data_IF_425034786749
#
_entry.id   IF_425034786749
#
_cell.length_a   1.000
_cell.length_b   1.000
_cell.length_c   1.000
_cell.angle_alpha   90.00
_cell.angle_beta   90.00
_cell.angle_gamma   90.00
#
_symmetry.space_group_name_H-M   'P 1'
#
loop_
_entity.id
_entity.type
_entity.pdbx_description
1 polymer ?
#
# COMPACT_ATOMS: atom_id res chain seq x y z
N UNK A 1 15.41 4.13 -18.97
CA UNK A 1 14.85 4.22 -17.92
C UNK A 1 14.33 5.84 -18.03
N UNK A 2 12.98 6.07 -17.65
CA UNK A 2 11.88 6.91 -17.74
C UNK A 2 11.83 8.05 -16.76
N UNK A 3 12.29 9.17 -16.90
CA UNK A 3 12.49 10.01 -16.21
C UNK A 3 11.53 10.94 -16.17
N UNK A 4 10.33 10.89 -15.13
CA UNK A 4 9.31 12.11 -15.19
C UNK A 4 9.25 13.22 -14.68
N UNK A 5 9.37 14.75 -14.85
CA UNK A 5 9.63 15.71 -14.26
C UNK A 5 8.43 16.30 -13.78
N UNK A 6 7.88 16.12 -12.49
CA UNK A 6 6.73 16.79 -12.00
C UNK A 6 6.66 18.23 -12.32
N UNK A 7 5.96 18.78 -12.65
CA UNK A 7 5.84 20.24 -13.01
C UNK A 7 4.99 20.74 -11.73
N UNK A 8 5.89 21.75 -11.10
CA UNK A 8 5.68 22.41 -9.73
C UNK A 8 3.95 22.72 -9.66
N UNK A 9 3.32 21.90 -8.94
CA UNK A 9 2.12 22.54 -8.45
C UNK A 9 2.25 23.88 -7.65
N UNK A 10 1.14 24.75 -8.22
CA UNK A 10 0.76 25.95 -7.44
C UNK A 10 0.12 25.51 -6.36
N UNK A 11 0.42 26.52 -5.40
CA UNK A 11 -0.40 26.18 -4.03
C UNK A 11 -1.66 27.25 -4.20
N UNK A 12 -2.74 26.63 -3.90
CA UNK A 12 -3.89 26.79 -4.02
C UNK A 12 -4.29 27.18 -2.30
N UNK A 13 -4.64 28.29 -1.62
CA UNK A 13 -5.24 29.00 -0.81
C UNK A 13 -6.73 28.57 -0.81
N UNK A 14 -6.99 27.06 -0.93
CA UNK A 14 -8.70 26.79 -0.94
C UNK A 14 -8.42 25.96 0.45
N UNK A 15 -7.73 25.77 1.10
CA UNK A 15 -8.56 24.94 1.98
C UNK A 15 -8.30 23.64 1.89
N UNK A 16 -7.33 22.67 0.88
CA UNK A 16 -7.37 21.28 0.78
C UNK A 16 -5.52 21.30 0.79
N UNK A 17 -5.52 20.16 1.57
CA UNK A 17 -3.98 19.90 2.40
C UNK A 17 -3.43 19.70 1.45
N UNK A 18 -2.09 20.27 0.93
CA UNK A 18 -0.94 20.20 -0.19
C UNK A 18 -0.72 18.83 0.04
N UNK A 19 -0.68 17.49 0.87
CA UNK A 19 -0.57 16.51 0.60
C UNK A 19 -1.39 15.73 -0.30
N UNK A 20 -2.36 16.18 -0.92
CA UNK A 20 -3.15 15.61 -1.93
C UNK A 20 -3.02 16.07 -3.17
N UNK A 21 -2.20 17.07 -3.31
CA UNK A 21 -1.41 17.51 -4.66
C UNK A 21 -0.13 16.83 -5.05
N UNK A 22 0.04 16.58 -6.27
CA UNK A 22 1.76 15.58 -6.70
C UNK A 22 2.46 17.05 -5.51
N UNK A 23 3.83 15.82 -4.77
CA UNK A 23 5.15 16.91 -4.40
C UNK A 23 5.84 17.61 -5.72
N UNK A 24 7.08 18.54 -4.99
CA UNK A 24 7.64 18.79 -5.63
C UNK A 24 8.93 18.18 -6.25
N UNK A 25 9.57 17.19 -5.98
CA UNK A 25 10.30 15.93 -5.21
C UNK A 25 10.30 15.41 -7.13
N UNK A 26 11.15 15.66 -7.58
CA UNK A 26 11.33 14.78 -9.38
C UNK A 26 11.67 13.35 -9.14
N UNK A 27 10.94 12.55 -9.63
CA UNK A 27 10.94 11.23 -9.72
C UNK A 27 11.42 10.56 -10.96
N UNK A 28 12.13 9.52 -10.98
CA UNK A 28 13.09 8.54 -12.16
C UNK A 28 12.02 7.28 -11.40
N UNK A 29 11.52 6.89 -12.95
CA UNK A 29 11.21 5.26 -12.73
C UNK A 29 12.04 4.53 -13.15
N UNK A 30 12.13 3.40 -12.67
CA UNK A 30 13.48 2.11 -12.52
C UNK A 30 12.41 0.83 -12.78
N UNK A 31 12.54 0.53 -13.82
CA UNK A 31 12.54 -1.16 -14.12
C UNK A 31 13.37 -2.17 -13.60
N UNK A 32 13.53 -2.66 -12.63
CA UNK A 32 14.70 -3.05 -12.53
C UNK A 32 14.33 -4.90 -12.70
N UNK A 33 15.74 -5.80 -13.15
CA UNK A 33 15.31 -7.26 -13.56
C UNK A 33 16.66 -7.37 -13.17
N UNK A 34 17.10 -8.50 -12.44
CA UNK A 34 18.61 -8.91 -11.89
C UNK A 34 18.52 -11.01 -12.06
N UNK A 35 19.47 -11.22 -12.00
CA UNK A 35 19.49 -12.61 -11.12
C UNK A 35 19.11 -12.60 -9.77
N UNK A 36 19.92 -11.44 -8.96
CA UNK A 36 19.98 -11.48 -7.85
C UNK A 36 18.70 -10.73 -7.43
N UNK A 37 17.68 -10.30 -7.88
CA UNK A 37 16.31 -9.76 -7.74
C UNK A 37 15.35 -11.41 -7.80
N UNK A 38 14.61 -11.16 -6.56
CA UNK A 38 13.36 -12.06 -6.05
C UNK A 38 12.25 -12.10 -7.20
N UNK A 39 11.92 -11.22 -7.55
CA UNK A 39 11.22 -10.73 -9.16
C UNK A 39 11.68 -9.46 -9.09
N UNK A 40 11.30 -9.50 -10.70
CA UNK A 40 11.41 -7.67 -11.09
C UNK A 40 10.89 -6.51 -10.53
N UNK A 41 11.28 -5.83 -10.18
CA UNK A 41 10.66 -4.58 -9.49
C UNK A 41 10.04 -3.19 -10.42
N UNK A 42 9.24 -2.01 -10.15
CA UNK A 42 9.37 -1.23 -10.40
C UNK A 42 9.32 -0.29 -9.17
N UNK A 43 10.24 0.97 -9.18
CA UNK A 43 10.87 1.43 -8.04
C UNK A 43 10.68 3.01 -8.70
N UNK A 44 10.37 3.83 -7.88
CA UNK A 44 9.92 5.17 -8.05
C UNK A 44 10.94 5.83 -6.82
N UNK A 45 11.73 6.69 -7.28
CA UNK A 45 13.10 7.24 -6.88
C UNK A 45 12.74 8.52 -6.82
N UNK A 46 13.06 9.79 -5.71
CA UNK A 46 13.60 10.84 -5.83
C UNK A 46 14.60 10.88 -6.80
N UNK A 47 14.88 12.03 -7.33
CA UNK A 47 16.50 12.15 -7.99
C UNK A 47 17.49 12.96 -7.58
N UNK A 48 17.07 13.58 -6.03
CA UNK A 48 18.13 14.85 -5.59
C UNK A 48 18.61 13.69 -4.52
N UNK A 49 20.15 14.11 -4.04
CA UNK A 49 20.46 13.61 -3.12
C UNK A 49 20.11 13.94 -1.89
N UNK A 50 20.05 12.56 -1.10
CA UNK A 50 19.49 12.58 0.32
C UNK A 50 19.30 10.88 0.14
N UNK A 51 18.90 10.92 1.82
CA UNK A 51 18.42 9.82 2.53
C UNK A 51 16.81 10.21 2.87
N UNK A 52 16.51 9.01 2.20
CA UNK A 52 14.50 8.66 2.00
C UNK A 52 13.83 7.32 2.63
N UNK A 53 12.96 7.28 3.34
CA UNK A 53 12.31 6.48 3.40
C UNK A 53 11.31 5.53 2.63
N UNK A 54 11.32 4.17 2.90
CA UNK A 54 11.21 3.68 2.03
C UNK A 54 9.72 2.77 2.08
N UNK A 55 8.89 3.17 1.01
CA UNK A 55 7.69 2.66 1.21
C UNK A 55 7.72 0.87 0.18
N UNK A 56 7.38 -0.19 0.76
CA UNK A 56 7.07 -1.64 -0.45
C UNK A 56 5.83 -1.57 -0.43
N UNK A 57 5.18 -1.32 -1.61
CA UNK A 57 3.76 -1.78 -2.11
C UNK A 57 3.20 -3.14 -3.29
N UNK A 58 2.46 -3.99 -2.60
CA UNK A 58 1.79 -4.49 -3.30
C UNK A 58 0.64 -4.44 -4.27
N UNK A 59 0.58 -4.89 -5.55
CA UNK A 59 -0.38 -4.95 -6.35
C UNK A 59 -1.37 -5.68 -6.08
N UNK A 60 -2.68 -5.74 -6.41
CA UNK A 60 -3.86 -6.71 -6.70
C UNK A 60 -3.86 -7.86 -7.78
N UNK A 61 -5.09 -8.59 -7.18
CA UNK A 61 -4.86 -9.36 -8.21
C UNK A 61 -5.33 -9.42 -9.59
N UNK A 62 -4.56 -10.06 -10.46
CA UNK A 62 -4.58 -9.57 -11.82
C UNK A 62 -3.86 -8.81 -12.47
N UNK A 63 -3.13 -7.90 -11.70
CA UNK A 63 -2.52 -6.47 -11.78
C UNK A 63 -1.17 -6.18 -11.90
N UNK A 64 -0.42 -5.25 -12.32
CA UNK A 64 0.94 -5.10 -11.98
C UNK A 64 1.15 -3.96 -11.17
N UNK A 65 2.82 -3.40 -10.53
CA UNK A 65 2.96 -2.07 -10.18
C UNK A 65 2.39 -0.94 -11.24
N UNK A 66 2.66 -0.93 -12.30
CA UNK A 66 2.26 -0.30 -13.32
C UNK A 66 1.00 1.03 -13.63
N UNK A 67 0.13 -0.24 -12.99
CA UNK A 67 -1.53 0.07 -13.30
C UNK A 67 -1.82 1.15 -11.55
N UNK A 68 -0.99 1.20 -11.12
CA UNK A 68 -0.92 2.61 -9.66
C UNK A 68 0.06 3.37 -10.02
N UNK A 69 0.54 3.54 -11.20
CA UNK A 69 1.74 4.74 -11.35
C UNK A 69 1.39 6.03 -10.82
N UNK A 70 0.54 6.20 -11.22
CA UNK A 70 -0.39 7.52 -10.46
C UNK A 70 0.10 7.81 -9.47
N UNK A 71 -0.30 6.62 -8.51
CA UNK A 71 -0.56 6.94 -6.94
C UNK A 71 0.96 6.42 -6.45
N UNK A 72 1.92 5.61 -6.89
CA UNK A 72 3.01 6.05 -6.55
C UNK A 72 4.16 6.73 -6.97
N UNK A 73 3.88 7.69 -8.04
CA UNK A 73 4.48 8.75 -8.45
C UNK A 73 3.85 9.78 -7.47
N UNK A 74 2.60 9.81 -7.28
CA UNK A 74 2.74 10.82 -5.98
C UNK A 74 3.34 10.80 -4.34
N UNK A 75 3.09 9.74 -4.01
CA UNK A 75 3.88 9.56 -2.58
C UNK A 75 5.78 9.52 -2.84
N UNK A 76 5.83 8.99 -4.43
CA UNK A 76 7.41 9.13 -4.26
C UNK A 76 7.47 10.63 -4.28
N UNK A 77 7.02 11.87 -5.00
CA UNK A 77 7.39 13.39 -5.46
C UNK A 77 7.26 13.43 -4.41
N UNK A 78 6.38 13.16 -2.92
CA UNK A 78 6.64 13.45 -1.75
C UNK A 78 7.90 12.96 -0.82
N UNK A 79 9.18 12.62 -1.52
CA UNK A 79 10.27 12.54 -0.97
C UNK A 79 10.49 10.94 -0.47
N UNK A 80 9.71 10.14 -1.04
CA UNK A 80 10.15 8.64 -0.68
C UNK A 80 10.43 7.69 -1.59
N UNK A 81 11.19 6.51 -1.25
CA UNK A 81 11.43 5.75 -2.09
C UNK A 81 10.61 4.80 -2.39
N UNK A 82 9.80 4.53 -3.95
CA UNK A 82 8.64 3.43 -3.61
C UNK A 82 8.74 2.14 -4.73
N UNK A 83 9.22 0.69 -3.85
CA UNK A 83 9.48 -0.57 -4.27
C UNK A 83 8.14 -1.07 -4.53
N UNK A 84 7.54 -1.55 -6.07
CA UNK A 84 6.63 -1.91 -6.15
C UNK A 84 7.17 -3.62 -6.68
N UNK A 85 6.92 -4.39 -6.35
CA UNK A 85 7.52 -5.66 -7.05
C UNK A 85 6.42 -6.34 -7.60
N UNK A 86 7.04 -6.99 -8.80
CA UNK A 86 6.04 -7.63 -9.86
C UNK A 86 5.69 -8.97 -9.26
N UNK A 87 4.74 -9.45 -8.82
CA UNK A 87 4.02 -10.69 -8.80
C UNK A 87 3.50 -11.18 -9.68
N UNK A 88 3.70 -12.66 -10.03
CA UNK A 88 3.15 -13.30 -11.13
C UNK A 88 1.42 -13.04 -10.83
N UNK A 89 0.12 -12.56 -12.23
CA UNK A 89 -0.72 -12.64 -12.12
C UNK A 89 -1.65 -13.31 -11.41
N UNK A 90 -1.57 -14.61 -11.38
CA UNK A 90 -2.50 -15.68 -11.32
C UNK A 90 -1.86 -16.26 -10.01
N UNK A 91 -0.82 -16.46 -9.47
CA UNK A 91 -0.50 -17.33 -8.28
C UNK A 91 -0.60 -16.58 -6.83
N UNK A 92 -1.85 -17.04 -6.05
CA UNK A 92 -2.14 -16.39 -5.02
C UNK A 92 -1.38 -17.35 -3.75
N UNK A 93 -0.56 -18.99 -4.10
CA UNK A 93 -0.51 -19.06 -3.04
C UNK A 93 1.20 -19.15 -2.31
N UNK A 94 1.65 -18.32 -3.34
CA UNK A 94 2.99 -17.68 -3.11
C UNK A 94 3.58 -16.27 -2.59
N UNK A 95 2.21 -15.80 -2.71
CA UNK A 95 2.73 -13.78 -2.51
C UNK A 95 3.98 -13.62 -1.08
N UNK A 96 3.26 -13.99 -0.24
CA UNK A 96 3.42 -13.42 0.91
C UNK A 96 4.80 -14.16 1.54
N UNK A 97 5.63 -15.11 0.54
CA UNK A 97 6.47 -16.18 0.41
C UNK A 97 8.09 -15.25 -0.37
N UNK A 98 7.26 -14.80 -1.31
CA UNK A 98 8.11 -13.71 -2.55
C UNK A 98 8.20 -12.26 -2.04
N UNK A 99 6.86 -11.74 -1.11
CA UNK A 99 7.10 -10.81 -0.45
C UNK A 99 8.17 -10.67 1.26
N UNK A 100 8.36 -11.63 1.39
CA UNK A 100 9.49 -12.39 2.41
C UNK A 100 10.84 -12.20 1.95
N UNK A 101 11.34 -12.67 0.71
CA UNK A 101 11.74 -12.55 0.04
C UNK A 101 12.84 -11.06 -0.31
N UNK A 102 11.36 -10.47 -0.79
CA UNK A 102 12.04 -9.22 -1.47
C UNK A 102 12.33 -8.19 0.19
N UNK A 103 11.22 -8.68 1.09
CA UNK A 103 11.99 -7.85 2.49
C UNK A 103 13.57 -8.27 3.30
N UNK A 104 13.66 -9.24 2.95
CA UNK A 104 14.73 -10.17 2.97
C UNK A 104 15.97 -9.53 2.41
N UNK A 105 15.82 -9.15 0.88
CA UNK A 105 16.69 -8.35 -0.32
C UNK A 105 16.89 -6.94 0.28
N UNK A 106 16.35 -6.21 0.81
CA UNK A 106 16.10 -5.13 1.19
C UNK A 106 16.61 -5.02 2.15
N UNK A 107 16.35 -5.54 3.42
CA UNK A 107 17.68 -6.19 4.83
C UNK A 107 18.66 -5.84 4.37
N UNK A 108 18.96 -6.82 3.17
CA UNK A 108 21.14 -6.55 2.69
C UNK A 108 21.38 -5.03 2.13
N UNK A 109 20.53 -4.23 2.35
CA UNK A 109 20.99 -3.29 1.56
C UNK A 109 21.56 -3.18 0.26
N UNK A 110 20.52 -4.28 -0.54
CA UNK A 110 21.00 -4.21 -1.67
C UNK A 110 20.28 -3.04 -2.33
N UNK A 111 19.14 -1.90 -2.09
CA UNK A 111 18.75 -1.67 -3.03
C UNK A 111 19.53 -0.30 -3.30
N UNK A 112 20.27 -0.26 -3.00
CA UNK A 112 21.33 1.27 -3.81
C UNK A 112 22.18 0.46 -4.78
N UNK A 113 22.05 -0.46 -5.47
CA UNK A 113 22.46 -1.30 -6.44
C UNK A 113 21.47 -0.53 -7.59
N UNK A 114 19.83 -0.46 -7.20
CA UNK A 114 19.01 0.23 -8.84
C UNK A 114 18.67 1.60 -8.22
N UNK A 115 19.09 2.12 -7.04
CA UNK A 115 18.72 3.59 -6.72
C UNK A 115 19.62 4.41 -7.88
N UNK A 116 18.74 5.96 -8.40
CA UNK A 116 20.05 6.97 -8.53
C UNK A 116 21.11 6.98 -7.84
N UNK A 117 22.57 7.27 -8.45
CA UNK A 117 23.78 7.70 -7.94
C UNK A 117 23.47 8.57 -6.83
N UNK A 118 23.53 8.87 -5.45
CA UNK A 118 23.54 9.56 -4.03
C UNK A 118 22.11 9.14 -3.84
N UNK A 119 20.84 8.59 -4.12
CA UNK A 119 20.20 8.76 -3.48
C UNK A 119 20.04 7.22 -2.84
N UNK A 120 20.15 7.64 -1.16
CA UNK A 120 20.14 6.27 -0.18
C UNK A 120 19.02 5.83 0.38
N UNK A 121 18.23 4.63 0.50
CA UNK A 121 17.44 4.45 1.05
C UNK A 121 17.66 4.47 2.47
N UNK A 122 16.35 4.44 3.29
CA UNK A 122 16.60 4.99 4.75
C UNK A 122 15.78 3.63 5.61
N UNK A 123 16.40 2.50 5.77
CA UNK A 123 15.80 1.35 6.50
C UNK A 123 15.73 1.40 7.54
N UNK A 124 15.85 2.29 8.50
CA UNK A 124 14.79 2.22 9.20
C UNK A 124 13.39 2.72 9.74
N UNK A 125 12.98 2.88 8.40
CA UNK A 125 11.93 3.67 8.16
C UNK A 125 10.92 3.17 6.88
N UNK A 126 10.97 1.91 7.38
CA UNK A 126 9.98 0.84 6.16
C UNK A 126 8.25 1.16 6.62
N UNK A 127 7.76 1.95 5.52
CA UNK A 127 6.58 1.81 5.60
C UNK A 127 6.09 0.49 4.82
N UNK A 128 5.14 -0.65 4.91
CA UNK A 128 4.50 -1.69 3.89
C UNK A 128 2.92 -1.25 3.28
N UNK A 129 2.06 -1.41 2.13
CA UNK A 129 1.32 -1.10 1.67
C UNK A 129 0.86 -1.89 0.66
N UNK A 130 -0.45 -2.11 0.02
CA UNK A 130 -0.88 -2.58 -1.27
C UNK A 130 -2.22 -2.25 -0.95
N UNK A 131 -2.65 -2.81 -2.46
CA UNK A 131 -4.05 -2.99 -2.65
C UNK A 131 -5.00 -3.75 -3.04
N UNK A 132 -6.11 -4.32 -2.50
CA UNK A 132 -7.11 -5.70 -2.55
C UNK A 132 -6.31 -7.03 -2.00
N UNK A 133 -6.03 -7.79 -3.22
CA UNK A 133 -4.98 -8.45 -2.36
C UNK A 133 -3.51 -8.08 -2.28
N UNK A 134 -2.80 -7.38 -3.02
CA UNK A 134 -1.90 -6.70 -1.84
C UNK A 134 -1.57 -6.24 -0.70
N UNK A 135 -2.82 -5.62 -0.18
CA UNK A 135 -3.33 -5.12 1.04
C UNK A 135 -2.99 -6.05 1.51
N UNK A 136 -4.05 -7.37 1.32
CA UNK A 136 -3.72 -8.37 2.47
C UNK A 136 -2.64 -8.95 2.57
N UNK A 137 -1.97 -9.20 1.52
CA UNK A 137 -0.03 -9.16 1.45
C UNK A 137 0.46 -8.67 1.95
N UNK A 138 0.46 -7.03 2.34
CA UNK A 138 0.66 -6.38 3.40
C UNK A 138 0.50 -6.64 4.66
N UNK A 139 -0.40 -7.16 5.36
CA UNK A 139 -0.83 -7.54 6.53
C UNK A 139 -0.35 -8.38 6.81
N UNK A 140 -0.42 -9.27 5.99
CA UNK A 140 0.16 -10.88 6.31
C UNK A 140 1.85 -11.00 6.39
N UNK A 141 2.58 -9.94 5.37
CA UNK A 141 3.89 -9.63 5.88
C UNK A 141 4.24 -9.10 7.22
N UNK A 142 3.69 -7.87 7.40
CA UNK A 142 3.72 -7.49 8.79
C UNK A 142 3.67 -8.28 9.60
N UNK A 143 2.15 -8.99 9.79
CA UNK A 143 2.31 -10.08 11.09
C UNK A 143 3.72 -10.90 10.79
N UNK A 144 3.34 -11.81 10.16
CA UNK A 144 4.59 -12.76 10.30
C UNK A 144 6.06 -11.94 11.12
N UNK A 145 6.31 -10.61 10.77
CA UNK A 145 7.35 -9.79 11.34
C UNK A 145 7.24 -9.24 12.99
N UNK A 146 5.93 -9.09 12.81
CA UNK A 146 5.56 -8.31 14.31
C UNK A 146 5.34 -9.36 15.57
N UNK A 147 4.65 -10.63 14.67
CA UNK A 147 4.58 -12.08 15.27
C UNK A 147 6.07 -12.40 16.51
N UNK A 148 7.30 -12.23 16.32
CA UNK A 148 8.50 -12.47 16.59
C UNK A 148 8.52 -14.13 16.48
N UNK A 149 8.49 -14.47 15.43
CA UNK A 149 8.22 -15.57 15.11
C UNK A 149 9.21 -16.64 15.55
N UNK A 150 8.32 -17.09 17.02
CA UNK A 150 8.99 -18.46 17.44
C UNK A 150 8.68 -19.76 16.78
N UNK A 151 7.38 -20.10 16.05
CA UNK A 151 6.56 -20.83 15.38
C UNK A 151 7.14 -20.78 13.41
N UNK A 152 8.22 -22.27 13.75
CA UNK A 152 8.04 -22.90 12.55
C UNK A 152 6.58 -23.89 12.66
N UNK A 153 5.84 -23.80 11.74
CA UNK A 153 5.14 -25.53 11.23
C UNK A 153 4.43 -24.57 10.16
N UNK A 154 4.38 -25.59 9.49
CA UNK A 154 4.86 -26.89 8.79
C UNK A 154 4.90 -26.95 7.35
N UNK A 155 6.00 -26.77 6.83
CA UNK A 155 5.83 -27.90 5.62
C UNK A 155 7.50 -28.57 5.41
N UNK A 156 7.03 -29.82 5.88
CA UNK A 156 8.44 -31.16 5.72
C UNK A 156 9.76 -30.51 4.67
N UNK A 157 10.63 -30.48 5.36
CA UNK A 157 11.76 -30.00 4.69
C UNK A 157 12.60 -29.35 5.03
N UNK A 158 13.57 -29.93 5.89
CA UNK A 158 15.32 -29.47 6.47
C UNK A 158 15.53 -28.45 7.25
N UNK A 159 16.56 -28.35 8.44
CA UNK A 159 16.91 -27.20 9.03
C UNK A 159 17.08 -25.98 8.32
N UNK A 160 16.77 -25.26 8.12
CA UNK A 160 17.22 -23.94 7.05
C UNK A 160 18.20 -23.20 8.16
N UNK A 161 19.46 -23.14 8.23
CA UNK A 161 20.56 -22.31 8.72
C UNK A 161 20.05 -21.02 9.54
N UNK A 162 20.93 -20.61 10.66
CA UNK A 162 20.08 -19.64 11.48
C UNK A 162 20.70 -18.26 10.87
N UNK A 163 19.70 -17.44 10.24
CA UNK A 163 20.04 -16.45 9.48
C UNK A 163 20.52 -15.32 10.37
N UNK A 164 21.59 -14.46 10.17
CA UNK A 164 22.84 -13.93 11.07
C UNK A 164 22.35 -12.10 10.90
N UNK A 165 21.36 -12.01 10.25
CA UNK A 165 20.72 -10.80 10.26
C UNK A 165 19.50 -10.42 10.82
N UNK A 166 19.32 -9.07 11.64
CA UNK A 166 18.05 -8.52 12.03
C UNK A 166 16.84 -8.82 11.04
N UNK A 167 15.99 -9.24 10.94
CA UNK A 167 15.14 -8.91 9.80
C UNK A 167 14.60 -7.39 9.66
N UNK A 168 14.19 -7.08 8.32
CA UNK A 168 13.82 -5.97 8.39
C UNK A 168 13.06 -5.34 9.12
N UNK A 169 12.81 -4.43 10.13
CA UNK A 169 11.72 -3.86 10.73
C UNK A 169 10.51 -2.89 9.75
N UNK A 170 9.26 -3.05 10.07
CA UNK A 170 8.49 -2.31 9.57
C UNK A 170 8.00 -1.46 10.81
N UNK A 171 7.95 -0.15 10.02
CA UNK A 171 7.74 0.99 10.96
C UNK A 171 6.44 1.59 11.13
N UNK A 172 5.36 1.81 9.42
CA UNK A 172 3.59 1.29 9.33
C UNK A 172 3.25 0.99 8.38
N UNK A 173 1.62 0.63 8.72
CA UNK A 173 1.30 -0.42 7.56
C UNK A 173 0.06 0.16 6.66
N UNK A 174 -0.48 0.22 5.66
CA UNK A 174 -1.48 0.86 4.69
C UNK A 174 -1.92 -0.12 4.09
N UNK A 175 -3.33 0.02 4.06
CA UNK A 175 -4.23 -1.06 3.19
C UNK A 175 -4.90 -0.16 2.32
N UNK A 176 -4.82 -0.04 1.10
CA UNK A 176 -6.10 0.23 0.24
C UNK A 176 -6.97 -0.95 0.17
N UNK A 177 -8.30 -0.57 0.29
CA UNK A 177 -9.10 -1.29 -0.11
C UNK A 177 -9.27 -3.01 0.15
N UNK A 178 -8.59 -3.55 1.08
CA UNK A 178 -7.49 -4.95 1.36
C UNK A 178 -8.72 -5.98 1.22
N UNK A 179 -8.46 -7.10 0.41
CA UNK A 179 -9.46 -8.48 0.30
C UNK A 179 -8.59 -9.65 0.88
N UNK A 180 -9.05 -9.92 1.79
CA UNK A 180 -9.40 -11.54 2.52
C UNK A 180 -9.70 -12.13 1.65
N UNK A 181 -9.66 -13.48 2.68
CA UNK A 181 -10.26 -15.27 2.08
C UNK A 181 -10.68 -15.44 3.22
N UNK A 182 -12.15 -16.09 2.96
CA UNK A 182 -13.30 -17.01 3.97
C UNK A 182 -12.44 -18.29 3.97
N UNK A 183 -11.97 -18.92 3.45
CA UNK A 183 -11.34 -20.15 3.50
C UNK A 183 -10.17 -20.55 2.82
N UNK A 184 -9.16 -21.78 3.57
CA UNK A 184 -8.08 -22.21 2.47
C UNK A 184 -8.16 -22.64 1.79
N UNK A 185 -7.81 -22.06 0.45
CA UNK A 185 -7.81 -22.41 -0.53
C UNK A 185 -7.18 -21.33 -1.93
N UNK A 186 -8.21 -20.40 -2.40
CA UNK A 186 -7.78 -19.45 -3.30
C UNK A 186 -6.84 -18.51 -3.21
N UNK A 187 -6.90 -17.86 -1.84
CA UNK A 187 -6.27 -17.00 -1.45
C UNK A 187 -5.26 -16.93 0.18
N UNK A 188 -4.43 -18.18 0.25
CA UNK A 188 -3.27 -17.74 1.56
C UNK A 188 -2.37 -17.38 1.99
N UNK A 189 -2.05 -16.85 2.55
CA UNK A 189 -2.57 -17.33 4.32
C UNK A 189 -4.32 -16.53 4.62
N UNK A 190 -4.98 -16.93 5.13
CA UNK A 190 -6.02 -16.72 5.71
C UNK A 190 -5.38 -16.09 7.20
N UNK A 191 -5.44 -14.72 7.25
CA UNK A 191 -5.12 -13.60 8.40
C UNK A 191 -6.27 -12.95 9.08
N UNK A 192 -7.86 -12.97 8.59
CA UNK A 192 -8.56 -12.75 9.25
C UNK A 192 -8.78 -13.82 10.46
N UNK A 193 -9.50 -12.93 11.28
CA UNK A 193 -9.85 -14.34 12.68
C UNK A 193 -10.96 -13.84 13.53
N UNK A 194 -11.62 -12.61 12.83
CA UNK A 194 -13.41 -11.78 13.23
C UNK A 194 -13.07 -11.57 14.38
N UNK A 195 -11.83 -11.05 14.91
CA UNK A 195 -12.16 -11.01 16.58
C UNK A 195 -11.21 -9.57 16.78
N UNK A 196 -12.18 -8.33 17.15
CA UNK A 196 -11.19 -7.24 17.01
C UNK A 196 -10.11 -7.10 18.04
N UNK A 197 -9.34 -6.45 17.38
CA UNK A 197 -8.12 -5.41 17.90
C UNK A 197 -7.17 -7.49 17.61
N UNK A 198 -7.35 -8.30 17.02
CA UNK A 198 -6.62 -9.41 17.00
C UNK A 198 -5.22 -9.40 16.11
N UNK A 199 -5.07 -8.31 15.11
CA UNK A 199 -3.90 -8.36 14.82
C UNK A 199 -2.47 -7.90 15.79
N UNK A 200 -1.62 -8.50 15.85
CA UNK A 200 -0.79 -8.29 17.18
C UNK A 200 0.49 -7.67 16.56
N UNK A 201 0.02 -6.28 15.92
CA UNK A 201 1.54 -5.46 15.28
C UNK A 201 1.45 -4.90 16.39
N UNK A 202 2.78 -3.93 16.33
CA UNK A 202 3.11 -2.82 17.24
C UNK A 202 3.62 -1.65 16.34
N UNK A 203 3.05 -1.55 15.19
CA UNK A 203 2.81 -0.82 14.11
C UNK A 203 1.31 0.19 13.76
N UNK A 204 1.51 1.21 13.69
CA UNK A 204 0.53 1.99 13.35
C UNK A 204 -0.30 1.68 11.76
N UNK A 205 -1.60 1.73 11.65
CA UNK A 205 -2.40 1.26 10.85
C UNK A 205 -2.97 1.86 10.02
N UNK A 206 -3.39 2.36 8.61
CA UNK A 206 -4.05 2.94 8.29
C UNK A 206 -4.94 2.04 7.04
N UNK A 207 -6.38 2.25 7.52
CA UNK A 207 -6.99 1.38 6.09
C UNK A 207 -8.02 2.27 5.31
N UNK A 208 -7.62 2.04 4.21
CA UNK A 208 -8.96 2.84 3.09
C UNK A 208 -9.72 2.24 2.57
N UNK A 209 -10.62 2.25 3.13
CA UNK A 209 -11.76 1.37 2.34
C UNK A 209 -12.51 2.20 1.05
N UNK A 210 -13.27 1.46 0.14
CA UNK A 210 -13.86 2.00 -1.00
C UNK A 210 -15.65 2.02 -0.76
N UNK A 211 -16.49 2.73 -0.78
CA UNK A 211 -17.65 2.42 -0.19
C UNK A 211 -18.42 1.84 -1.80
N UNK A 212 -18.22 1.86 -2.35
CA UNK A 212 -18.89 0.70 -3.41
C UNK A 212 -17.91 -0.97 -3.86
N UNK A 213 -17.23 -0.88 -3.21
CA UNK A 213 -16.20 -2.08 -3.36
C UNK A 213 -17.38 -3.41 -2.90
N UNK A 214 -18.25 -3.28 -2.12
CA UNK A 214 -18.89 -4.85 -1.51
C UNK A 214 -20.31 -4.77 -2.70
N UNK A 215 -20.33 -3.83 -3.50
CA UNK A 215 -21.45 -4.45 -4.34
C UNK A 215 -21.44 -4.40 -6.10
N UNK A 216 -22.47 -5.01 -6.25
CA UNK A 216 -22.24 -5.82 -7.71
C UNK A 216 -22.45 -5.08 -8.81
N UNK A 217 -21.32 -5.08 -9.93
CA UNK A 217 -21.81 -4.64 -10.62
C UNK A 217 -22.94 -4.59 -11.78
N UNK A 218 -23.73 -4.30 -12.37
CA UNK A 218 -24.86 -4.66 -13.53
C UNK A 218 -25.98 -5.84 -12.49
N UNK A 219 -25.51 -5.69 -11.33
CA UNK A 219 -26.38 -6.63 -10.35
C UNK A 219 -25.49 -8.34 -10.80
N UNK A 220 -24.93 -8.13 -11.00
CA UNK A 220 -24.79 -9.75 -11.52
C UNK A 220 -23.34 -9.97 -11.72
N UNK A 221 -22.35 -8.99 -11.76
CA UNK A 221 -20.89 -9.58 -11.32
C UNK A 221 -20.54 -9.69 -9.94
N UNK A 222 -19.97 -10.27 -9.45
CA UNK A 222 -19.66 -10.51 -7.81
C UNK A 222 -18.82 -8.98 -7.43
N UNK A 223 -18.93 -8.43 -6.34
CA UNK A 223 -18.28 -7.36 -5.90
C UNK A 223 -16.52 -7.75 -5.72
N UNK A 224 -16.04 -6.74 -5.77
CA UNK A 224 -14.73 -6.85 -5.67
C UNK A 224 -13.99 -6.69 -3.98
N UNK A 225 -14.62 -5.80 -3.49
CA UNK A 225 -14.64 -6.28 -2.00
C UNK A 225 -16.03 -6.68 -1.52
N UNK A 226 -15.90 -8.61 -1.16
CA UNK A 226 -17.27 -8.39 -0.30
C UNK A 226 -17.17 -8.37 0.85
N UNK A 227 -18.61 -8.19 1.20
CA UNK A 227 -18.28 -8.30 3.13
C UNK A 227 -17.89 -9.29 3.60
N UNK A 228 -17.15 -9.06 4.61
CA UNK A 228 -16.40 -10.15 6.08
C UNK A 228 -15.40 -10.88 5.37
N UNK A 229 -15.12 -9.63 4.17
CA UNK A 229 -13.41 -10.07 3.81
C UNK A 229 -12.82 -8.78 3.60
N UNK A 230 -13.21 -7.58 3.68
CA UNK A 230 -13.48 -6.27 2.52
C UNK A 230 -12.04 -5.66 3.78
N UNK A 231 -12.21 -4.49 3.75
CA UNK A 231 -11.45 -3.07 4.45
C UNK A 231 -11.65 -2.85 5.85
N UNK A 232 -13.56 -3.37 6.28
CA UNK A 232 -13.95 -3.07 7.06
C UNK A 232 -13.23 -4.35 8.18
N UNK A 233 -13.37 -5.52 7.97
CA UNK A 233 -12.59 -6.62 8.87
C UNK A 233 -11.07 -6.33 9.12
N UNK A 234 -10.51 -5.98 8.05
CA UNK A 234 -8.59 -5.56 8.36
C UNK A 234 -8.72 -4.54 9.38
N UNK A 235 -9.78 -3.63 8.97
CA UNK A 235 -9.46 -2.41 10.22
C UNK A 235 -10.17 -2.71 11.03
N UNK A 236 -11.41 -3.82 11.82
CA UNK A 236 -11.92 -4.19 13.10
C UNK A 236 -10.53 -5.10 13.31
N UNK A 237 -9.86 -5.83 12.75
CA UNK A 237 -8.92 -6.63 14.11
C UNK A 237 -7.98 -5.82 14.02
N UNK A 238 -7.69 -4.83 13.51
CA UNK A 238 -6.54 -4.10 14.11
C UNK A 238 -5.68 -3.02 14.91
N UNK A 239 -5.07 -3.25 15.61
CA UNK A 239 -4.77 -2.66 16.94
C UNK A 239 -4.54 -1.08 17.06
N UNK A 240 -5.43 -0.35 17.94
CA UNK A 240 -4.50 1.23 17.99
C UNK A 240 -2.98 1.19 18.21
N UNK A 241 -2.20 2.26 17.33
CA UNK A 241 -3.20 3.17 16.82
C UNK A 241 -2.85 2.74 15.90
N UNK A 242 -4.66 3.71 15.26
CA UNK A 242 -5.43 2.81 13.55
C UNK A 242 -6.32 3.74 12.71
N UNK A 243 -6.19 3.63 11.92
CA UNK A 243 -7.34 4.72 11.13
C UNK A 243 -7.97 4.39 10.30
N UNK A 244 -9.18 4.55 9.51
CA UNK A 244 -10.16 4.00 8.81
C UNK A 244 -10.34 5.46 7.87
N UNK A 245 -10.19 5.24 6.37
CA UNK A 245 -10.91 6.51 5.75
C UNK A 245 -11.94 5.69 4.98
N UNK A 246 -12.65 5.64 4.78
CA UNK A 246 -14.21 5.71 3.55
C UNK A 246 -14.16 6.41 2.27
N UNK A 247 -13.69 6.23 1.22
CA UNK A 247 -14.20 6.85 -0.07
C UNK A 247 -15.31 6.57 -0.12
N UNK A 248 -16.39 7.13 -0.16
CA UNK A 248 -17.62 6.63 0.43
C UNK A 248 -18.37 6.38 -1.01
N UNK A 249 -17.87 7.06 -2.62
CA UNK A 249 -18.81 6.95 -3.76
C UNK A 249 -17.88 6.82 -4.53
N UNK A 250 -16.71 6.23 -4.42
CA UNK A 250 -15.74 5.39 -5.13
C UNK A 250 -16.04 3.68 -5.03
N UNK A 251 -15.32 3.04 -5.91
CA UNK A 251 -15.29 1.15 -6.21
C UNK A 251 -14.05 0.90 -6.06
N UNK A 252 -13.75 -0.56 -6.16
CA UNK A 252 -12.53 -1.24 -5.90
C UNK A 252 -11.73 -1.04 -6.58
N UNK A 253 -11.92 -0.94 -7.87
CA UNK A 253 -11.12 -0.84 -9.26
C UNK A 253 -10.96 1.36 -9.71
N UNK A 254 -11.28 2.07 -9.02
CA UNK A 254 -11.06 3.22 -9.56
C UNK A 254 -9.98 3.92 -8.68
N UNK A 255 -9.40 3.02 -8.11
CA UNK A 255 -7.79 3.83 -7.78
C UNK A 255 -6.89 2.89 -8.71
N UNK A 256 -7.42 2.53 -9.94
CA UNK A 256 -6.56 2.04 -10.86
C UNK A 256 -5.78 3.23 -12.11
N UNK A 257 -5.11 3.48 -12.74
CA UNK A 257 -4.72 3.85 -14.18
C UNK A 257 -5.29 2.79 -14.81
N UNK A 258 -5.81 3.95 -15.79
CA UNK A 258 -6.80 3.12 -17.06
C UNK A 258 -5.59 2.92 -18.25
N UNK A 259 -4.62 2.21 -18.34
CA UNK A 259 -3.84 1.83 -18.29
C UNK A 259 -3.54 0.78 -19.65
N UNK A 260 -4.33 -0.31 -19.57
CA UNK A 260 -4.61 -1.76 -20.20
C UNK A 260 -5.91 -2.39 -20.33
N UNK A 261 -6.19 -3.57 -21.26
CA UNK A 261 -7.58 -4.65 -21.23
C UNK A 261 -8.09 -4.63 -19.95
N UNK A 262 -6.58 -4.94 -19.21
CA UNK A 262 -7.02 -5.79 -17.87
C UNK A 262 -7.99 -4.66 -16.86
N UNK A 263 -7.24 -3.39 -16.95
CA UNK A 263 -7.69 -2.42 -15.91
C UNK A 263 -9.38 -1.87 -16.56
N UNK A 264 -9.11 -1.54 -17.70
CA UNK A 264 -10.83 -1.50 -18.74
C UNK A 264 -11.80 -2.64 -18.06
N UNK A 265 -11.25 -3.92 -18.39
CA UNK A 265 -12.24 -4.87 -18.01
C UNK A 265 -12.66 -4.86 -16.40
N UNK A 266 -11.39 -4.70 -15.51
CA UNK A 266 -11.86 -5.02 -13.94
C UNK A 266 -13.00 -3.45 -13.64
N UNK A 267 -12.89 -1.88 -14.32
CA UNK A 267 -13.55 -0.99 -14.41
C UNK A 267 -15.33 -1.46 -14.58
N UNK A 268 -15.24 -2.49 -16.10
CA UNK A 268 -16.40 -2.76 -16.13
C UNK A 268 -16.82 -3.62 -15.15
N UNK A 269 -16.19 -4.87 -14.64
CA UNK A 269 -16.79 -5.67 -14.01
C UNK A 269 -17.03 -5.49 -12.45
N UNK A 270 -16.70 -4.49 -11.70
CA UNK A 270 -16.81 -3.88 -10.48
C UNK A 270 -17.37 -2.73 -10.74
N UNK A 271 -18.17 -2.79 -9.15
CA UNK A 271 -18.98 -1.15 -9.25
C UNK A 271 -17.80 0.21 -9.07
N UNK A 272 -17.94 1.00 -9.77
CA UNK A 272 -17.68 2.18 -9.70
C UNK A 272 -18.45 3.46 -9.68
N UNK A 273 -17.70 4.38 -9.00
CA UNK A 273 -18.14 5.63 -8.34
C UNK A 273 -18.52 6.41 -9.90
N UNK A 274 -19.25 7.73 -9.62
CA UNK A 274 -19.67 8.76 -10.31
C UNK A 274 -17.92 10.41 -10.13
N UNK A 275 -17.56 9.94 -9.78
CA UNK A 275 -16.38 10.67 -9.39
C UNK A 275 -15.24 10.55 -9.95
N UNK A 276 -14.45 11.95 -10.25
CA UNK A 276 -13.26 11.50 -10.99
C UNK A 276 -12.31 10.54 -10.25
N UNK A 277 -11.63 9.72 -10.76
CA UNK A 277 -10.71 8.68 -10.62
C UNK A 277 -9.38 8.95 -10.39
N UNK A 278 -8.71 10.46 -10.84
CA UNK A 278 -7.92 10.88 -10.34
C UNK A 278 -8.11 11.83 -9.40
N UNK A 279 -9.34 12.43 -8.70
CA UNK A 279 -9.10 13.56 -7.52
C UNK A 279 -9.27 11.99 -6.48
N UNK A 280 -9.55 10.91 -6.76
CA UNK A 280 -9.62 10.23 -5.77
C UNK A 280 -8.00 9.08 -5.42
N UNK A 281 -7.61 9.04 -6.22
CA UNK A 281 -6.02 8.91 -6.47
C UNK A 281 -4.81 9.56 -5.98
N UNK A 282 -5.46 10.80 -6.24
CA UNK A 282 -4.84 12.09 -5.02
C UNK A 282 -4.94 12.05 -3.92
N UNK A 283 -6.71 11.96 -3.43
CA UNK A 283 -6.55 11.85 -2.27
C UNK A 283 -6.15 10.94 -1.62
N UNK A 284 -6.35 9.07 -1.83
CA UNK A 284 -5.15 8.43 -1.18
C UNK A 284 -3.95 8.63 -1.75
N UNK A 285 -3.28 9.25 -2.42
CA UNK A 285 -1.78 9.75 -2.30
C UNK A 285 -1.52 10.81 -1.05
N UNK A 286 -2.51 11.69 -0.95
CA UNK A 286 -2.25 12.25 0.26
C UNK A 286 -2.96 11.83 1.43
N UNK A 287 -3.28 10.97 1.66
CA UNK A 287 -3.48 9.78 2.81
C UNK A 287 -2.87 8.85 3.18
N UNK A 288 -1.69 8.67 2.01
CA UNK A 288 -0.73 7.89 2.50
C UNK A 288 0.55 8.82 2.81
N UNK A 289 0.59 10.24 2.54
CA UNK A 289 1.59 11.07 2.89
C UNK A 289 1.96 11.41 3.87
N UNK A 290 0.58 12.17 4.31
CA UNK A 290 0.34 12.36 5.66
C UNK A 290 0.56 11.54 6.90
N UNK A 291 0.14 10.43 6.81
CA UNK A 291 0.03 9.12 7.30
C UNK A 291 1.78 8.27 7.69
N UNK A 292 2.35 8.84 6.46
CA UNK A 292 4.15 8.58 6.40
C UNK A 292 4.66 9.61 7.40
N UNK A 293 4.35 10.22 6.85
CA UNK A 293 5.02 11.87 7.55
C UNK A 293 4.93 12.06 9.00
N UNK A 294 3.92 11.01 9.42
CA UNK A 294 3.24 11.32 11.19
C UNK A 294 4.12 10.46 11.65
N UNK A 295 3.93 9.01 11.03
CA UNK A 295 4.82 7.75 11.80
C UNK A 295 5.89 7.60 11.01
N UNK A 296 6.56 8.30 10.10
CA UNK A 296 7.68 7.89 9.95
C UNK A 296 9.05 9.04 10.18
N UNK A 297 8.70 9.92 10.06
CA UNK A 297 9.15 11.81 10.14
C UNK A 297 8.93 12.45 11.47
N UNK A 298 7.81 11.87 12.27
CA UNK A 298 7.10 12.53 13.36
C UNK A 298 6.18 13.67 13.48
N UNK A 299 5.70 14.22 12.08
CA UNK A 299 5.14 15.09 11.92
C UNK A 299 3.25 14.61 10.99
N UNK A 300 2.62 15.01 12.59
CA UNK A 300 1.46 14.62 12.65
C UNK A 300 0.48 15.37 12.27
N UNK A 301 1.07 16.50 12.10
CA UNK A 301 -0.59 17.80 11.81
C UNK A 301 -1.12 17.59 10.70
N UNK A 302 -0.51 17.34 9.63
CA UNK A 302 -1.50 16.84 8.44
C UNK A 302 -2.40 16.01 9.00
N UNK A 303 -2.24 14.89 8.97
CA UNK A 303 -2.77 13.71 9.53
C UNK A 303 -4.11 14.18 10.06
N UNK A 304 -3.59 14.71 11.30
CA UNK A 304 -4.58 15.44 12.67
C UNK A 304 -5.54 16.11 11.99
N UNK A 305 -5.33 16.93 10.84
CA UNK A 305 -5.90 17.86 10.47
C UNK A 305 -7.12 17.32 9.35
N UNK A 306 -6.82 16.24 8.99
CA UNK A 306 -7.46 15.68 7.62
C UNK A 306 -8.61 14.41 8.59
N UNK A 307 -8.32 14.03 10.14
CA UNK A 307 -8.60 13.71 11.27
C UNK A 307 -10.47 14.27 11.34
N UNK A 308 -9.68 15.71 11.72
CA UNK A 308 -10.67 16.49 12.53
C UNK A 308 -11.56 16.89 11.46
N UNK A 309 -11.03 17.46 10.09
CA UNK A 309 -11.72 17.98 9.35
C UNK A 309 -11.76 17.63 7.73
N UNK A 310 -12.28 16.22 7.69
CA UNK A 310 -12.20 15.34 6.35
C UNK A 310 -12.69 16.47 5.56
N UNK A 311 -13.84 16.69 5.76
CA UNK A 311 -14.81 17.36 4.76
C UNK A 311 -14.54 18.48 3.98
N UNK A 312 -13.14 19.13 4.83
CA UNK A 312 -12.88 20.65 4.69
C UNK A 312 -11.33 20.35 3.63
N UNK A 313 -10.49 19.26 4.08
CA UNK A 313 -9.17 18.94 3.68
C UNK A 313 -9.14 17.83 2.60
N UNK A 314 -10.08 16.73 2.54
CA UNK A 314 -10.00 15.82 1.28
C UNK A 314 -10.58 16.43 0.01
N UNK A 315 -10.27 15.95 -0.93
CA UNK A 315 -10.81 16.52 -2.66
C UNK A 315 -12.06 15.14 -2.81
N UNK A 316 -12.35 14.54 -1.44
CA UNK A 316 -13.52 13.66 -1.89
C UNK A 316 -13.87 13.49 -0.71
N UNK A 317 -15.00 12.75 -0.92
CA UNK A 317 -15.96 12.44 0.83
C UNK A 317 -15.60 11.44 1.21
N UNK A 318 -14.58 11.44 2.44
CA UNK A 318 -14.27 10.75 3.43
C UNK A 318 -15.92 10.45 4.24
N UNK A 319 -16.07 9.07 4.17
CA UNK A 319 -17.24 8.81 5.42
C UNK A 319 -17.46 7.96 5.44
N UNK A 320 -16.96 6.56 6.89
CA UNK A 320 -16.67 7.79 7.97
C UNK A 320 -15.06 7.97 7.73
N UNK A 321 -14.41 8.87 8.35
CA UNK A 321 -13.27 8.49 9.07
C UNK A 321 -13.03 8.23 10.75
N UNK A 322 -12.43 7.78 10.75
CA UNK A 322 -11.96 7.11 12.45
C UNK A 322 -10.67 6.69 12.72
N UNK A 323 -10.30 7.54 13.76
CA UNK A 323 -9.15 7.35 14.07
C UNK A 323 -9.43 6.67 15.95
N UNK A 324 -8.04 5.71 16.18
CA UNK A 324 -8.41 5.06 17.32
C UNK A 324 -6.91 5.31 17.84
N UNK A 325 -6.80 5.81 18.93
CA UNK A 325 -5.40 6.26 19.89
C UNK A 325 -5.03 4.84 20.75
N UNK A 326 -3.92 5.02 21.54
CA UNK A 326 -3.48 3.75 22.01
C UNK A 326 -4.22 4.12 23.42
#
# INVERSE_FOLDING_TARGET
MEKVVVKKAKVGDDGIALDFEVGDEAVEIIKAKSFSLPCPLLVFSPTTEGSYPVLLFFHGFCLHPNCYKSLLLHISSHQYIVVAPQFSPMTSHSEVKKARKIAKWLSTNNLDSVLPQKVLPDLLKVGISGHGRGGKTAFALALAYGSGSKDGSSSSGSPQTKEKQPPLKFSALLGIDPVGARSSGFCSPNILKFIPHSFNLSVPIAVIGTGLSNQRAYGICPPGAPNGVNHSEFFNESKPPCYYFLAKDYGHADILDDINRMTTLMGIMMKSGKGSKDTLRRTIGGLFVAFLKAYLEGQQDDLINIVESPDIRAPIKLDPVISIEE
#
